data_IF_308977014061
#
_entry.id   IF_308977014061
#
_cell.length_a   1.000
_cell.length_b   1.000
_cell.length_c   1.000
_cell.angle_alpha   90.00
_cell.angle_beta   90.00
_cell.angle_gamma   90.00
#
_symmetry.space_group_name_H-M   'P 1'
#
loop_
_entity.id
_entity.type
_entity.pdbx_description
1 polymer ?
#
# COMPACT_ATOMS: atom_id res chain seq x y z
N UNK A 1 3.97 22.97 -20.06
CA UNK A 1 3.35 21.94 -21.04
C UNK A 1 4.72 20.67 -20.96
N UNK A 2 5.25 21.79 -21.73
CA UNK A 2 6.64 20.06 -21.76
C UNK A 2 7.16 19.59 -20.72
N UNK A 3 6.93 20.09 -19.51
CA UNK A 3 7.09 19.11 -18.20
C UNK A 3 6.26 18.19 -17.98
N UNK A 4 5.41 17.81 -18.32
CA UNK A 4 4.28 16.88 -18.21
C UNK A 4 3.92 15.53 -18.97
N UNK A 5 4.47 16.29 -20.38
CA UNK A 5 5.33 15.18 -21.12
C UNK A 5 6.02 14.27 -20.66
N UNK A 6 7.29 14.78 -20.43
CA UNK A 6 8.60 14.10 -20.51
C UNK A 6 8.16 13.04 -19.07
N UNK A 7 7.17 13.55 -18.02
CA UNK A 7 6.97 13.02 -16.51
C UNK A 7 6.32 11.84 -16.97
N UNK A 8 4.78 12.09 -17.91
CA UNK A 8 4.23 10.98 -18.55
C UNK A 8 5.26 9.67 -18.93
N UNK A 9 5.98 10.34 -19.96
CA UNK A 9 7.34 8.95 -20.72
C UNK A 9 7.81 8.09 -19.62
N UNK A 10 8.59 8.85 -18.90
CA UNK A 10 9.05 8.54 -17.63
C UNK A 10 8.51 7.26 -16.90
N UNK A 11 7.35 7.73 -16.30
CA UNK A 11 6.25 6.75 -16.00
C UNK A 11 6.03 5.78 -16.40
N UNK A 12 5.32 5.80 -17.68
CA UNK A 12 4.90 4.75 -18.25
C UNK A 12 6.34 3.69 -18.94
N UNK A 13 7.57 3.99 -19.11
CA UNK A 13 8.89 3.27 -18.72
C UNK A 13 9.17 2.62 -18.15
N UNK A 14 9.02 3.42 -16.60
CA UNK A 14 8.87 2.81 -15.16
C UNK A 14 7.64 1.36 -14.98
N UNK A 15 6.64 2.07 -15.84
CA UNK A 15 5.64 1.33 -15.34
C UNK A 15 5.78 -0.72 -16.35
N UNK A 16 6.23 -0.40 -17.58
CA UNK A 16 6.52 -1.61 -17.88
C UNK A 16 7.79 -2.06 -17.56
N UNK A 17 8.79 -1.85 -17.10
CA UNK A 17 9.91 -2.37 -16.41
C UNK A 17 9.68 -3.10 -15.36
N UNK A 18 8.16 -2.67 -14.36
CA UNK A 18 7.65 -3.26 -13.59
C UNK A 18 7.05 -4.17 -13.55
N UNK A 19 6.50 -4.25 -15.00
CA UNK A 19 5.32 -5.66 -15.09
C UNK A 19 6.81 -6.65 -15.77
N UNK A 20 7.36 -5.85 -16.66
CA UNK A 20 8.72 -7.30 -16.90
C UNK A 20 9.43 -7.96 -15.69
N UNK A 21 9.81 -7.14 -14.48
CA UNK A 21 10.28 -7.59 -13.61
C UNK A 21 8.78 -8.44 -12.50
N UNK A 22 7.58 -8.16 -12.42
CA UNK A 22 6.97 -8.70 -12.17
C UNK A 22 6.25 -10.19 -12.74
N UNK A 23 6.41 -10.05 -14.01
CA UNK A 23 6.50 -11.38 -15.21
C UNK A 23 7.42 -12.42 -14.71
N UNK A 24 8.84 -11.82 -14.47
CA UNK A 24 9.54 -12.78 -14.31
C UNK A 24 9.83 -13.50 -12.90
N UNK A 25 9.26 -12.76 -11.99
CA UNK A 25 9.23 -12.91 -10.42
C UNK A 25 8.04 -14.19 -10.11
N UNK A 26 7.08 -13.86 -11.09
CA UNK A 26 5.19 -14.56 -10.85
C UNK A 26 5.49 -15.80 -11.70
N UNK A 27 5.67 -15.62 -13.26
CA UNK A 27 5.20 -16.60 -14.33
C UNK A 27 7.09 -17.36 -13.99
N UNK A 28 7.74 -17.03 -14.11
CA UNK A 28 9.24 -17.76 -14.40
C UNK A 28 9.77 -18.19 -13.13
N UNK A 29 10.18 -17.39 -12.11
CA UNK A 29 10.72 -17.57 -10.31
C UNK A 29 9.56 -18.36 -10.09
N UNK A 30 8.27 -18.19 -9.47
CA UNK A 30 7.86 -18.57 -8.64
C UNK A 30 7.45 -20.09 -9.23
N UNK A 31 6.78 -20.49 -10.14
CA UNK A 31 6.71 -21.80 -10.07
C UNK A 31 7.98 -22.75 -10.47
N UNK A 32 9.58 -22.19 -10.66
CA UNK A 32 10.33 -23.07 -10.41
C UNK A 32 10.90 -23.35 -9.20
N UNK A 33 10.14 -22.54 -7.93
CA UNK A 33 10.81 -22.51 -6.34
C UNK A 33 9.93 -22.56 -5.68
N UNK A 34 8.60 -22.08 -5.86
CA UNK A 34 7.46 -22.43 -4.73
C UNK A 34 6.71 -23.78 -5.68
N UNK A 35 5.79 -24.88 -4.56
CA UNK A 35 5.08 -25.70 -5.14
C UNK A 35 3.62 -25.16 -5.18
N UNK A 36 3.03 -25.16 -6.14
CA UNK A 36 1.85 -25.01 -6.83
C UNK A 36 0.92 -24.76 -5.70
N UNK A 37 0.55 -25.49 -4.52
CA UNK A 37 -0.03 -25.33 -3.11
C UNK A 37 0.52 -24.29 -2.32
N UNK A 38 1.72 -23.67 -2.03
CA UNK A 38 2.31 -23.06 -1.68
C UNK A 38 1.97 -21.39 -2.32
N UNK A 39 1.97 -21.67 -3.36
CA UNK A 39 1.56 -20.17 -4.76
C UNK A 39 0.43 -19.80 -4.60
N UNK A 40 -0.61 -20.50 -4.50
CA UNK A 40 -1.80 -20.78 -4.32
C UNK A 40 -2.36 -20.00 -2.98
N UNK A 41 -1.46 -20.58 -1.59
CA UNK A 41 -1.64 -19.49 -0.25
C UNK A 41 -1.27 -18.75 -0.15
N UNK A 42 -0.15 -18.07 -1.08
CA UNK A 42 0.17 -16.97 -1.20
C UNK A 42 0.03 -16.04 -1.58
N UNK A 43 -1.05 -16.09 -2.52
CA UNK A 43 -1.95 -15.28 -3.52
C UNK A 43 -2.85 -15.04 -2.84
N UNK A 44 -3.54 -16.26 -2.31
CA UNK A 44 -4.51 -15.61 -1.28
C UNK A 44 -4.52 -14.85 -0.36
N UNK A 45 -3.24 -15.38 0.60
CA UNK A 45 -2.66 -14.23 1.48
C UNK A 45 -2.51 -12.91 1.06
N UNK A 46 -1.77 -13.17 -0.05
CA UNK A 46 -1.70 -11.21 -0.45
C UNK A 46 -2.47 -10.65 -0.81
N UNK A 47 -3.69 -11.44 -1.41
CA UNK A 47 -5.23 -10.67 -1.84
C UNK A 47 -5.98 -10.32 -0.42
N UNK A 48 -6.07 -10.97 0.99
CA UNK A 48 -6.38 -10.63 2.24
C UNK A 48 -5.60 -9.73 2.87
N UNK A 49 -4.52 -9.44 2.95
CA UNK A 49 -3.60 -8.68 3.40
C UNK A 49 -3.99 -7.46 2.49
N UNK A 50 -3.82 -7.10 1.02
CA UNK A 50 -4.21 -6.22 0.37
C UNK A 50 -5.52 -5.30 0.76
N UNK A 51 -6.92 -6.19 0.93
CA UNK A 51 -7.83 -5.82 1.47
C UNK A 51 -7.81 -5.27 2.82
N UNK A 52 -7.50 -5.98 3.93
CA UNK A 52 -6.94 -5.75 5.10
C UNK A 52 -6.51 -4.49 5.04
N UNK A 53 -5.61 -4.08 4.04
CA UNK A 53 -4.52 -2.70 4.33
C UNK A 53 -5.14 -1.63 3.81
N UNK A 54 -6.48 -1.93 2.80
CA UNK A 54 -7.25 -0.52 2.23
C UNK A 54 -8.06 -0.61 3.32
N UNK A 55 -8.49 -1.47 4.17
CA UNK A 55 -9.63 -0.82 5.56
C UNK A 55 -8.61 -0.36 6.44
N UNK A 56 -7.29 -0.80 6.98
CA UNK A 56 -6.46 -0.01 7.85
C UNK A 56 -5.88 0.96 7.83
N UNK A 57 -5.69 1.75 6.19
CA UNK A 57 -5.71 3.25 5.99
C UNK A 57 -7.10 3.73 6.43
N UNK A 58 -7.93 3.46 6.40
CA UNK A 58 -9.10 4.48 6.96
C UNK A 58 -9.47 5.56 5.67
N UNK A 59 -9.17 5.59 4.91
CA UNK A 59 -9.34 6.92 3.72
C UNK A 59 -8.54 7.97 3.81
N UNK A 60 -7.33 7.95 4.63
CA UNK A 60 -5.74 8.47 4.30
C UNK A 60 -5.44 9.02 3.08
N UNK A 61 -5.52 8.55 2.47
CA UNK A 61 -4.75 8.64 1.13
C UNK A 61 -5.94 9.87 0.40
N UNK A 62 -7.22 9.89 0.78
CA UNK A 62 -7.85 11.08 0.30
C UNK A 62 -8.05 12.12 1.11
N UNK A 63 -7.80 11.85 2.89
CA UNK A 63 -7.62 12.69 3.99
C UNK A 63 -5.99 13.76 3.15
N UNK A 64 -5.20 12.82 3.22
CA UNK A 64 -3.68 13.68 2.55
C UNK A 64 -4.15 14.55 1.25
N UNK A 65 -5.15 13.74 0.45
CA UNK A 65 -4.96 15.01 -0.90
C UNK A 65 -5.80 16.16 -0.39
N UNK A 66 -6.84 16.07 -0.01
CA UNK A 66 -7.59 17.04 0.63
C UNK A 66 -7.05 18.32 1.57
N UNK A 67 -6.54 17.46 2.66
CA UNK A 67 -5.85 18.63 3.70
C UNK A 67 -4.43 18.96 3.25
N UNK A 68 -3.79 18.47 2.08
CA UNK A 68 -2.79 18.98 1.74
C UNK A 68 -1.93 20.20 1.66
N UNK A 69 -3.55 20.74 0.60
CA UNK A 69 -3.23 22.06 -0.11
C UNK A 69 -3.52 23.42 1.41
N UNK A 70 -4.63 22.81 2.21
CA UNK A 70 -4.88 24.17 3.24
C UNK A 70 -3.59 24.01 4.09
N UNK A 71 -2.75 23.04 4.48
CA UNK A 71 -1.20 23.39 5.50
C UNK A 71 -0.20 23.60 4.31
N UNK A 72 -0.74 23.87 3.40
CA UNK A 72 1.17 24.57 2.57
C UNK A 72 1.12 25.76 2.35
N UNK A 73 1.04 26.44 3.50
CA UNK A 73 1.40 27.78 4.23
C UNK A 73 3.30 28.18 3.70
N UNK A 74 3.66 28.87 2.70
CA UNK A 74 4.96 29.39 2.60
C UNK A 74 5.57 29.85 3.55
N UNK A 75 4.71 30.84 4.23
CA UNK A 75 5.68 31.92 5.45
C UNK A 75 5.27 31.07 6.89
N UNK A 76 4.97 30.00 7.19
CA UNK A 76 5.07 29.35 8.46
C UNK A 76 5.30 28.22 8.57
N UNK A 77 6.74 27.89 8.37
CA UNK A 77 7.41 26.89 8.52
C UNK A 77 6.78 25.27 9.43
N UNK A 78 6.17 24.28 8.79
CA UNK A 78 5.68 23.42 9.83
C UNK A 78 4.77 22.85 10.82
N UNK A 79 3.68 23.78 10.74
CA UNK A 79 2.46 23.30 11.03
C UNK A 79 1.63 21.88 10.90
N UNK A 80 2.88 20.98 11.91
CA UNK A 80 1.87 19.53 11.98
C UNK A 80 0.89 18.43 10.96
N UNK A 81 1.27 19.01 9.59
CA UNK A 81 0.28 18.17 9.01
C UNK A 81 1.03 16.62 8.79
N UNK A 82 2.10 16.79 8.10
CA UNK A 82 2.92 15.26 8.13
C UNK A 82 2.71 14.30 9.33
N UNK A 83 2.76 15.22 10.55
CA UNK A 83 2.98 14.56 11.98
C UNK A 83 1.81 13.83 12.22
N UNK A 84 0.60 14.53 11.65
CA UNK A 84 -0.96 14.18 12.23
C UNK A 84 -1.28 13.35 11.00
N UNK A 85 -0.88 13.47 10.00
CA UNK A 85 -1.09 11.94 8.90
C UNK A 85 -0.32 10.68 9.04
N UNK A 86 0.51 10.98 10.22
CA UNK A 86 1.70 10.01 10.41
C UNK A 86 1.16 9.43 11.30
N UNK A 87 0.61 10.31 12.34
CA UNK A 87 0.01 9.67 13.60
C UNK A 87 -1.31 9.34 13.58
N UNK A 88 -2.44 9.73 12.30
CA UNK A 88 -3.35 9.35 12.07
C UNK A 88 -3.00 7.54 11.51
N UNK A 89 -2.12 7.65 10.48
CA UNK A 89 -1.45 5.93 9.71
C UNK A 89 -1.22 5.48 10.71
N UNK A 90 -1.22 5.39 11.87
CA UNK A 90 0.37 4.79 12.95
C UNK A 90 -0.75 4.11 13.46
N UNK A 91 -2.08 5.08 13.82
CA UNK A 91 -3.42 5.02 14.36
C UNK A 91 -4.22 3.44 14.22
N UNK A 92 -4.51 3.92 13.08
CA UNK A 92 -4.88 3.04 11.91
C UNK A 92 -4.67 1.82 11.62
N UNK A 93 -3.18 1.87 11.65
CA UNK A 93 -2.44 0.55 11.40
C UNK A 93 -2.71 -0.60 12.91
N UNK A 94 -2.24 0.60 13.87
CA UNK A 94 -2.61 -0.12 15.32
C UNK A 94 -4.11 -0.95 15.13
N UNK A 95 -4.89 -0.48 15.15
CA UNK A 95 -6.34 -0.81 15.11
C UNK A 95 -6.55 -1.97 14.55
N UNK A 96 -6.07 -2.08 13.30
CA UNK A 96 -6.34 -2.87 12.24
C UNK A 96 -5.19 -3.93 12.77
N UNK A 97 -4.14 -3.92 13.27
CA UNK A 97 -3.12 -4.84 13.75
C UNK A 97 -4.37 -5.56 15.00
N UNK A 98 -4.81 -4.77 16.38
CA UNK A 98 -5.40 -4.87 16.81
C UNK A 98 -6.28 -5.85 16.73
N UNK A 99 -7.45 -5.28 15.70
CA UNK A 99 -8.44 -6.40 15.21
C UNK A 99 -8.47 -7.56 14.77
N UNK A 100 -7.28 -7.80 13.66
CA UNK A 100 -6.44 -8.84 13.25
C UNK A 100 -5.94 -10.06 14.61
N UNK A 101 -5.35 -9.05 15.47
CA UNK A 101 -5.20 -9.99 16.77
C UNK A 101 -6.59 -10.71 17.85
N UNK A 102 -7.33 -9.80 17.49
CA UNK A 102 -8.58 -10.04 18.13
C UNK A 102 -9.18 -11.37 17.38
N UNK A 103 -9.15 -11.56 16.18
CA UNK A 103 -9.97 -12.45 14.93
C UNK A 103 -8.98 -13.37 14.75
N UNK A 104 -7.82 -13.47 15.25
CA UNK A 104 -6.68 -14.37 15.19
C UNK A 104 -7.53 -16.03 15.92
N UNK A 105 -7.13 -15.38 17.29
CA UNK A 105 -7.97 -16.59 18.40
C UNK A 105 -8.89 -17.17 18.27
N UNK A 106 -9.97 -16.68 17.32
CA UNK A 106 -11.28 -17.26 16.56
C UNK A 106 -10.78 -17.79 15.68
N UNK A 107 -9.79 -17.54 14.50
CA UNK A 107 -9.68 -18.58 13.08
C UNK A 107 -8.74 -19.93 14.22
N UNK A 108 -8.28 -19.75 15.06
CA UNK A 108 -7.13 -20.76 15.53
C UNK A 108 -8.23 -21.65 16.16
N UNK A 109 -9.82 -21.60 16.26
CA UNK A 109 -10.03 -22.62 17.36
C UNK A 109 -11.32 -23.21 15.98
N UNK A 110 -11.04 -23.57 14.46
CA UNK A 110 -11.39 -24.16 13.94
C UNK A 110 -10.33 -25.30 13.09
#
# INVERSE_FOLDING_TARGET
MASLARQATVNTALAYVGIGLGFVNVVLLYPRVLAAEEFGLLRLLVSITAVVAQVAQLGLDNTLIRFFPYFRDPDSGHRGLPSLVLLIGLAGALVAMAVLGIFHGTFTRI
#
